data_IF_906720073500
#
_entry.id   IF_906720073500
#
_cell.length_a   1.000
_cell.length_b   1.000
_cell.length_c   1.000
_cell.angle_alpha   90.00
_cell.angle_beta   90.00
_cell.angle_gamma   90.00
#
_symmetry.space_group_name_H-M   'P 1'
#
loop_
_entity.id
_entity.type
_entity.pdbx_description
1 polymer ?
#
# COMPACT_ATOMS: atom_id res chain seq x y z
N UNK A 1 -49.59 -18.09 3.40
CA UNK A 1 -49.49 -19.42 4.32
C UNK A 1 -48.26 -19.04 5.54
N UNK A 2 -48.53 -19.58 6.75
CA UNK A 2 -48.17 -19.84 8.06
C UNK A 2 -47.24 -20.79 7.71
N UNK A 3 -45.99 -21.31 8.48
CA UNK A 3 -44.52 -22.02 8.80
C UNK A 3 -44.73 -23.23 9.11
N UNK A 4 -44.19 -23.82 8.25
CA UNK A 4 -44.18 -25.26 8.37
C UNK A 4 -42.94 -25.21 9.51
N UNK A 5 -43.22 -25.72 10.88
CA UNK A 5 -42.86 -25.88 12.38
C UNK A 5 -42.56 -27.50 12.52
N UNK A 6 -41.49 -27.62 12.09
CA UNK A 6 -40.62 -29.29 12.53
C UNK A 6 -40.96 -29.12 14.49
N UNK A 7 -40.99 -30.28 14.87
CA UNK A 7 -40.61 -30.40 16.32
C UNK A 7 -39.68 -31.22 16.91
N UNK A 8 -38.68 -30.42 17.25
CA UNK A 8 -37.56 -30.64 18.31
C UNK A 8 -38.11 -31.80 19.26
N UNK A 9 -37.81 -32.78 19.24
CA UNK A 9 -37.43 -33.75 20.32
C UNK A 9 -37.19 -33.46 21.80
N UNK A 10 -37.94 -33.21 22.81
CA UNK A 10 -37.69 -33.36 24.03
C UNK A 10 -36.67 -34.27 24.39
N UNK A 11 -35.59 -33.70 25.25
CA UNK A 11 -34.52 -34.42 26.11
C UNK A 11 -34.71 -34.24 27.50
N UNK A 12 -35.03 -35.70 28.36
CA UNK A 12 -35.22 -35.37 29.65
C UNK A 12 -34.15 -34.90 30.25
N UNK A 13 -34.47 -33.96 31.81
CA UNK A 13 -33.92 -34.52 32.95
C UNK A 13 -32.59 -33.52 33.32
N UNK A 14 -32.99 -32.25 34.01
CA UNK A 14 -31.29 -32.18 34.87
C UNK A 14 -32.02 -33.17 35.72
N UNK A 15 -30.50 -33.59 36.49
CA UNK A 15 -30.04 -33.66 37.95
C UNK A 15 -29.96 -32.28 38.69
N UNK A 16 -30.98 -31.73 39.38
CA UNK A 16 -30.34 -30.53 40.56
C UNK A 16 -29.10 -30.79 41.20
N UNK A 17 -27.91 -30.39 41.38
CA UNK A 17 -26.74 -30.88 42.17
C UNK A 17 -26.73 -29.46 43.12
N UNK A 18 -27.32 -29.22 44.18
CA UNK A 18 -26.43 -28.17 45.45
C UNK A 18 -25.15 -28.45 45.33
N UNK A 19 -24.10 -27.43 44.83
CA UNK A 19 -22.88 -27.45 45.57
C UNK A 19 -22.22 -25.93 45.51
N UNK A 20 -23.02 -25.59 46.94
CA UNK A 20 -21.85 -24.43 47.28
C UNK A 20 -20.49 -24.34 47.41
N UNK A 21 -20.17 -23.96 46.30
CA UNK A 21 -18.35 -23.95 45.83
C UNK A 21 -18.16 -22.51 46.18
N UNK A 22 -17.28 -22.35 47.13
CA UNK A 22 -16.94 -20.48 47.70
C UNK A 22 -16.79 -19.69 46.80
N UNK A 23 -16.72 -18.59 46.57
CA UNK A 23 -16.50 -17.86 45.79
C UNK A 23 -14.61 -17.02 46.09
N UNK A 24 -14.05 -17.93 46.11
CA UNK A 24 -12.38 -17.46 45.63
C UNK A 24 -12.51 -16.52 44.47
N UNK A 25 -12.51 -15.14 44.84
CA UNK A 25 -11.96 -14.31 43.71
C UNK A 25 -10.66 -14.59 43.87
N UNK A 26 -9.93 -15.73 42.91
CA UNK A 26 -8.78 -15.68 41.98
C UNK A 26 -8.65 -14.38 41.02
N UNK A 27 -8.16 -13.18 41.51
CA UNK A 27 -7.91 -12.67 40.35
C UNK A 27 -7.00 -13.51 39.15
N UNK A 28 -7.43 -13.02 37.66
CA UNK A 28 -6.88 -13.99 36.88
C UNK A 28 -5.68 -13.90 36.87
N UNK A 29 -4.52 -15.04 36.41
CA UNK A 29 -3.06 -14.53 36.43
C UNK A 29 -3.08 -13.73 35.49
N UNK A 30 -1.49 -13.01 35.77
CA UNK A 30 -1.11 -12.12 35.31
C UNK A 30 -0.90 -12.30 34.19
N UNK A 31 -0.41 -13.53 33.73
CA UNK A 31 0.11 -13.80 32.45
C UNK A 31 -0.71 -13.40 31.02
N UNK A 32 -2.01 -13.38 31.32
CA UNK A 32 -2.93 -12.98 30.21
C UNK A 32 -2.99 -11.70 29.72
N UNK A 33 -2.68 -10.45 30.87
CA UNK A 33 -2.59 -8.85 30.97
C UNK A 33 -1.83 -9.08 30.05
N UNK A 34 -0.36 -9.57 30.34
CA UNK A 34 1.19 -9.20 29.71
C UNK A 34 1.20 -9.08 28.33
N UNK A 35 0.33 -10.24 27.53
CA UNK A 35 0.29 -10.88 26.59
C UNK A 35 -0.36 -9.62 25.39
N UNK A 36 -1.30 -9.10 26.32
CA UNK A 36 -2.25 -8.15 25.40
C UNK A 36 -1.59 -6.81 25.54
N UNK A 37 -1.34 -6.26 26.73
CA UNK A 37 -0.41 -4.62 26.90
C UNK A 37 0.90 -5.04 25.48
N UNK A 38 1.74 -5.81 25.35
CA UNK A 38 2.68 -5.94 24.06
C UNK A 38 2.35 -5.97 22.86
N UNK A 39 0.86 -6.99 22.48
CA UNK A 39 0.33 -6.83 21.36
C UNK A 39 -0.12 -5.12 20.98
N UNK A 40 -0.87 -4.73 22.04
CA UNK A 40 -1.16 -3.40 22.06
C UNK A 40 -0.06 -1.94 21.88
N UNK A 41 1.00 -2.63 22.23
CA UNK A 41 1.78 -1.25 22.19
C UNK A 41 2.59 -1.80 20.90
N UNK A 42 2.99 -2.88 20.19
CA UNK A 42 3.63 -3.34 18.73
C UNK A 42 2.85 -2.42 17.62
N UNK A 43 1.48 -2.82 17.61
CA UNK A 43 0.06 -2.49 16.64
C UNK A 43 0.24 -0.71 16.80
N UNK A 44 0.33 -0.27 17.79
CA UNK A 44 0.78 1.53 17.68
C UNK A 44 2.23 2.27 17.04
N UNK A 45 2.82 1.55 17.68
CA UNK A 45 4.18 1.44 16.91
C UNK A 45 3.88 1.27 15.42
N UNK A 46 3.20 0.24 15.01
CA UNK A 46 2.62 0.30 13.62
C UNK A 46 2.04 1.03 12.52
N UNK A 47 1.05 1.59 13.32
CA UNK A 47 0.17 2.76 12.70
C UNK A 47 0.93 3.65 13.22
N UNK A 48 1.80 4.85 13.83
CA UNK A 48 2.85 5.74 14.17
C UNK A 48 4.07 5.43 12.81
N UNK A 49 4.23 4.60 12.68
CA UNK A 49 4.78 4.01 11.36
C UNK A 49 4.62 4.43 10.47
N UNK A 50 3.09 3.85 9.97
CA UNK A 50 2.47 3.92 8.63
C UNK A 50 2.20 5.59 8.30
N UNK A 51 1.76 6.07 9.48
CA UNK A 51 1.21 7.68 9.31
C UNK A 51 2.54 8.29 9.24
N UNK A 52 3.83 8.08 9.24
CA UNK A 52 4.91 9.03 9.30
C UNK A 52 5.15 8.40 7.91
N UNK A 53 5.04 7.19 7.56
CA UNK A 53 5.87 7.23 5.86
C UNK A 53 4.76 8.00 5.06
N UNK A 54 3.45 7.52 5.18
CA UNK A 54 2.15 8.22 4.25
C UNK A 54 2.94 9.54 4.14
N UNK A 55 3.14 10.23 5.54
CA UNK A 55 3.29 11.94 5.41
C UNK A 55 4.50 12.37 4.51
N UNK A 56 5.78 11.48 4.98
CA UNK A 56 6.96 11.61 4.34
C UNK A 56 6.72 11.29 2.77
N UNK A 57 5.95 10.29 2.70
CA UNK A 57 5.88 9.74 0.92
C UNK A 57 5.11 10.56 -0.20
N UNK A 58 4.20 11.45 0.68
CA UNK A 58 3.41 12.56 -0.03
C UNK A 58 3.98 13.95 0.55
N UNK A 59 5.64 13.47 0.63
CA UNK A 59 6.42 15.15 0.46
C UNK A 59 6.58 16.03 1.46
N UNK A 60 5.53 16.07 3.03
CA UNK A 60 5.88 16.49 3.90
C UNK A 60 6.98 16.87 4.56
N UNK A 61 7.22 17.98 5.17
CA UNK A 61 8.21 18.20 6.28
C UNK A 61 8.70 17.05 7.12
N UNK A 62 9.71 17.04 7.85
CA UNK A 62 9.75 16.00 9.11
C UNK A 62 9.13 16.52 10.10
N UNK A 63 9.24 17.83 10.02
CA UNK A 63 8.14 18.48 11.49
C UNK A 63 7.05 18.38 11.37
N UNK A 64 6.32 18.48 9.83
CA UNK A 64 4.71 18.45 10.29
C UNK A 64 4.42 16.72 10.13
N UNK A 65 5.26 15.72 9.52
CA UNK A 65 5.32 14.22 9.50
C UNK A 65 5.14 13.91 11.55
N UNK A 66 6.33 14.59 12.27
CA UNK A 66 6.51 14.33 13.53
C UNK A 66 5.69 14.57 14.23
N UNK A 67 4.67 15.87 13.87
CA UNK A 67 3.48 16.48 14.54
C UNK A 67 2.15 15.69 14.45
N UNK A 68 1.56 15.16 12.99
CA UNK A 68 0.90 14.42 12.29
C UNK A 68 0.56 13.17 13.11
N UNK A 69 2.05 12.59 13.62
CA UNK A 69 2.52 11.32 14.59
C UNK A 69 2.42 11.04 15.55
N UNK A 70 2.56 12.52 16.33
CA UNK A 70 2.51 12.84 18.13
C UNK A 70 4.17 11.96 18.18
N UNK A 71 4.76 12.78 17.65
CA UNK A 71 6.22 11.95 17.85
C UNK A 71 7.46 12.95 18.00
N UNK A 72 8.48 13.00 18.34
CA UNK A 72 9.75 14.14 18.09
C UNK A 72 10.43 13.66 16.70
N UNK A 73 10.71 15.02 16.08
CA UNK A 73 11.68 15.22 15.18
C UNK A 73 12.97 14.23 15.24
N UNK A 74 13.57 14.26 16.91
CA UNK A 74 14.05 12.83 16.75
C UNK A 74 14.13 11.21 16.31
N UNK A 75 13.14 11.09 16.98
CA UNK A 75 11.90 9.91 16.60
C UNK A 75 12.44 9.76 14.81
N UNK A 76 11.80 10.71 14.25
CA UNK A 76 11.72 10.35 12.91
C UNK A 76 12.89 10.24 12.14
N UNK A 77 14.04 11.25 12.18
CA UNK A 77 15.21 10.90 12.16
C UNK A 77 16.52 9.57 12.69
N UNK A 78 15.95 8.94 13.68
CA UNK A 78 16.44 7.88 13.74
C UNK A 78 15.50 6.38 13.06
N UNK A 79 14.10 6.85 12.71
CA UNK A 79 13.37 5.73 12.36
C UNK A 79 14.17 5.64 10.46
N UNK A 80 14.22 7.12 10.05
CA UNK A 80 14.75 7.13 8.61
C UNK A 80 16.15 6.41 8.52
N UNK A 81 16.67 6.43 9.55
CA UNK A 81 17.90 5.26 9.30
C UNK A 81 17.76 4.10 9.36
N UNK A 82 16.70 3.40 9.56
CA UNK A 82 15.93 1.84 9.44
C UNK A 82 16.02 1.59 7.95
N UNK A 83 16.04 0.59 7.28
CA UNK A 83 15.66 -0.25 6.02
C UNK A 83 14.59 0.07 5.53
N UNK A 84 14.11 -0.90 6.90
CA UNK A 84 12.50 -0.84 6.05
C UNK A 84 11.55 -0.03 6.62
N UNK A 85 11.67 1.16 6.76
CA UNK A 85 10.92 2.24 7.45
C UNK A 85 11.02 3.46 5.55
N UNK A 86 12.73 3.46 5.28
CA UNK A 86 12.75 3.93 3.78
C UNK A 86 12.01 2.98 3.11
N UNK A 87 12.27 1.53 2.86
CA UNK A 87 10.96 0.69 2.50
C UNK A 87 9.81 1.35 2.44
N UNK A 88 9.01 1.73 3.27
CA UNK A 88 8.11 1.89 3.12
C UNK A 88 7.67 3.19 2.78
N UNK A 89 8.18 4.27 3.03
CA UNK A 89 8.09 5.62 2.36
C UNK A 89 8.07 5.28 0.32
N UNK A 90 9.21 4.45 0.17
CA UNK A 90 8.88 4.04 -1.37
C UNK A 90 8.20 3.71 -1.45
N UNK A 91 7.64 2.58 -1.11
CA UNK A 91 6.31 2.10 -1.21
C UNK A 91 5.24 2.76 -1.73
N UNK A 92 5.10 3.73 0.02
CA UNK A 92 3.96 5.13 -0.43
C UNK A 92 3.99 5.72 -1.46
N UNK A 93 5.39 6.28 -2.01
CA UNK A 93 5.59 6.97 -3.15
C UNK A 93 5.20 6.11 -4.50
N UNK A 94 5.25 5.04 -4.69
CA UNK A 94 5.36 4.13 -5.84
C UNK A 94 3.74 3.86 -6.04
N UNK A 95 2.88 3.61 -4.82
CA UNK A 95 1.72 3.43 -4.83
C UNK A 95 0.86 4.82 -5.03
N UNK A 96 1.40 5.97 -4.78
CA UNK A 96 0.82 7.49 -5.24
C UNK A 96 1.14 7.58 -6.94
N UNK A 97 2.53 7.33 -7.23
CA UNK A 97 2.68 7.71 -8.71
C UNK A 97 1.93 6.67 -9.44
N UNK A 98 2.05 5.15 -8.96
CA UNK A 98 1.10 3.96 -10.02
C UNK A 98 -0.18 4.52 -9.81
N UNK A 99 -1.16 5.12 -9.18
CA UNK A 99 -2.48 5.12 -9.42
C UNK A 99 -2.34 6.78 -10.11
N UNK A 100 -1.67 7.82 -9.59
CA UNK A 100 -1.63 8.61 -10.82
C UNK A 100 -1.38 8.97 -12.07
N UNK A 101 -0.26 7.87 -12.61
CA UNK A 101 0.07 7.06 -13.66
C UNK A 101 -1.36 6.36 -14.44
N UNK A 102 -2.07 5.68 -13.69
CA UNK A 102 -3.12 5.15 -14.57
C UNK A 102 -4.38 6.69 -14.68
N UNK A 103 -4.47 7.23 -13.63
CA UNK A 103 -5.45 8.58 -13.87
C UNK A 103 -5.23 9.05 -15.43
N UNK A 104 -4.03 9.67 -15.52
CA UNK A 104 -2.70 9.65 -16.69
C UNK A 104 -3.21 9.26 -18.08
N UNK A 105 -2.61 7.67 -17.61
CA UNK A 105 -3.14 7.11 -19.06
C UNK A 105 -4.30 7.19 -19.31
N UNK A 106 -5.65 7.14 -18.58
CA UNK A 106 -6.79 7.27 -19.06
C UNK A 106 -7.33 8.46 -19.56
N UNK A 107 -6.68 10.14 -19.48
CA UNK A 107 -6.63 10.83 -20.02
C UNK A 107 -5.95 11.24 -20.93
N UNK A 108 -4.44 10.22 -21.55
CA UNK A 108 -3.74 10.48 -21.89
C UNK A 108 -3.76 10.45 -23.98
N UNK A 109 -5.06 9.23 -24.41
CA UNK A 109 -5.54 9.18 -25.79
C UNK A 109 -6.57 11.01 -25.67
N UNK A 110 -7.47 11.65 -25.11
CA UNK A 110 -7.73 12.42 -24.95
C UNK A 110 -7.50 13.98 -25.14
N UNK A 111 -5.81 13.97 -24.97
CA UNK A 111 -4.84 14.85 -24.33
C UNK A 111 -3.98 14.81 -26.17
N UNK A 112 -4.16 13.56 -26.31
CA UNK A 112 -3.10 13.25 -28.04
C UNK A 112 -4.23 13.78 -29.20
N UNK A 113 -5.54 13.03 -29.23
CA UNK A 113 -6.25 13.46 -30.22
C UNK A 113 -6.21 15.40 -29.94
N UNK A 114 -6.32 16.21 -29.10
CA UNK A 114 -6.70 17.38 -28.67
C UNK A 114 -5.47 17.93 -29.33
N UNK A 115 -4.38 17.69 -29.25
CA UNK A 115 -3.18 17.90 -29.69
C UNK A 115 -2.91 18.10 -31.02
N UNK A 116 -3.74 17.08 -31.87
CA UNK A 116 -3.99 15.99 -33.44
C UNK A 116 -4.68 17.25 -34.02
N UNK A 117 -5.93 17.55 -33.10
CA UNK A 117 -6.97 18.70 -33.70
C UNK A 117 -6.13 20.21 -33.73
N UNK A 118 -5.18 20.89 -32.49
CA UNK A 118 -4.48 21.88 -32.75
C UNK A 118 -3.42 21.81 -33.95
N UNK A 119 -3.16 20.73 -34.65
CA UNK A 119 -2.19 20.61 -35.72
C UNK A 119 -2.63 21.16 -36.79
N UNK A 120 -3.80 21.13 -36.95
CA UNK A 120 -4.72 22.09 -38.09
C UNK A 120 -5.43 23.41 -37.75
N UNK A 121 -4.65 23.43 -36.73
CA UNK A 121 -4.78 25.32 -36.46
C UNK A 121 -4.22 26.25 -37.54
N UNK A 122 -5.29 27.08 -37.28
CA UNK A 122 -4.89 28.55 -38.45
C UNK A 122 -4.11 29.14 -38.26
N UNK A 123 -3.55 29.46 -36.60
CA UNK A 123 -2.10 29.92 -36.49
C UNK A 123 -1.15 29.01 -36.68
N UNK A 124 -0.55 29.42 -37.32
CA UNK A 124 1.01 28.95 -37.69
C UNK A 124 1.67 28.04 -36.58
N UNK A 125 1.70 29.05 -35.59
CA UNK A 125 2.41 29.15 -34.26
C UNK A 125 2.55 28.11 -33.37
N UNK A 126 0.34 27.65 -33.25
CA UNK A 126 0.04 26.94 -32.50
C UNK A 126 0.03 25.84 -32.85
N UNK A 127 -0.03 25.75 -34.45
CA UNK A 127 0.15 24.55 -35.09
C UNK A 127 1.51 24.00 -35.38
N UNK A 128 3.05 24.73 -35.38
CA UNK A 128 3.98 24.27 -35.41
C UNK A 128 4.27 23.50 -34.11
N UNK A 129 3.54 24.42 -32.62
CA UNK A 129 3.98 23.63 -31.32
C UNK A 129 3.64 22.57 -31.28
N UNK A 130 2.09 22.30 -31.55
CA UNK A 130 1.23 21.04 -31.54
C UNK A 130 2.20 19.56 -31.79
N UNK A 131 3.06 19.82 -33.58
CA UNK A 131 3.62 19.56 -34.02
C UNK A 131 4.62 18.94 -32.94
N UNK A 132 5.56 19.77 -33.14
CA UNK A 132 6.62 19.81 -31.73
C UNK A 132 6.35 18.64 -31.02
N UNK A 133 5.35 18.89 -29.93
CA UNK A 133 4.69 18.52 -29.02
C UNK A 133 4.45 16.89 -29.05
N UNK A 134 4.01 16.66 -30.02
CA UNK A 134 3.71 14.97 -30.44
C UNK A 134 4.97 14.78 -31.29
N UNK A 135 5.80 14.68 -31.59
CA UNK A 135 7.32 14.48 -31.91
C UNK A 135 8.17 14.12 -30.98
N UNK A 136 8.14 15.21 -29.80
CA UNK A 136 8.98 14.91 -28.23
C UNK A 136 8.03 13.75 -27.83
N UNK A 137 6.77 13.86 -27.20
CA UNK A 137 5.98 12.72 -26.75
C UNK A 137 6.86 11.51 -27.43
N UNK A 138 5.99 11.81 -28.77
CA UNK A 138 6.24 9.56 -29.55
C UNK A 138 7.59 9.23 -28.95
N UNK A 139 8.86 10.31 -29.45
CA UNK A 139 9.79 9.88 -29.59
C UNK A 139 10.09 9.41 -27.89
N UNK A 140 9.84 10.09 -26.61
CA UNK A 140 10.28 9.70 -25.30
C UNK A 140 9.58 8.17 -25.23
N UNK A 141 7.94 8.12 -25.58
CA UNK A 141 7.05 7.08 -25.57
C UNK A 141 7.47 5.62 -25.92
N UNK A 142 8.23 5.60 -27.12
CA UNK A 142 9.03 4.79 -28.02
C UNK A 142 10.08 4.66 -27.18
N UNK A 143 10.95 5.15 -26.83
CA UNK A 143 12.58 4.62 -26.24
C UNK A 143 11.95 4.41 -24.87
N UNK A 144 11.02 4.59 -23.74
CA UNK A 144 10.09 4.49 -23.13
C UNK A 144 10.17 2.56 -22.69
N UNK A 145 9.10 2.51 -23.70
CA UNK A 145 8.65 1.01 -24.03
C UNK A 145 10.16 -0.14 -24.54
N UNK A 146 10.71 0.79 -25.70
CA UNK A 146 12.07 0.01 -25.96
C UNK A 146 12.96 -0.75 -24.58
N UNK A 147 13.29 0.26 -23.67
CA UNK A 147 13.31 0.39 -22.34
C UNK A 147 12.84 -1.05 -21.22
N UNK A 148 11.59 -0.20 -21.44
CA UNK A 148 10.49 -1.72 -20.94
C UNK A 148 10.93 -2.99 -20.96
N UNK A 149 10.84 -3.03 -22.40
CA UNK A 149 10.99 -4.42 -22.95
C UNK A 149 12.24 -5.12 -22.84
N UNK A 150 13.54 -4.43 -22.65
CA UNK A 150 14.72 -4.60 -22.89
C UNK A 150 15.39 -5.28 -21.55
N UNK A 151 14.47 -4.10 -20.26
CA UNK A 151 14.58 -4.57 -18.89
C UNK A 151 14.20 -5.58 -18.93
N UNK A 152 12.64 -5.98 -18.86
CA UNK A 152 12.26 -7.40 -18.59
C UNK A 152 12.76 -8.65 -19.30
N UNK A 153 13.35 -8.54 -20.46
CA UNK A 153 13.99 -9.58 -21.25
C UNK A 153 15.26 -9.79 -20.62
N UNK A 154 16.01 -8.77 -19.66
CA UNK A 154 17.20 -8.78 -18.61
C UNK A 154 16.83 -9.64 -17.40
N UNK A 155 15.55 -8.91 -16.46
CA UNK A 155 15.67 -9.74 -15.68
C UNK A 155 14.91 -10.78 -16.02
N UNK A 156 14.50 -11.39 -16.80
CA UNK A 156 14.25 -12.92 -17.10
C UNK A 156 15.34 -13.85 -17.51
N UNK A 157 16.18 -12.81 -18.01
CA UNK A 157 17.25 -14.03 -17.76
C UNK A 157 18.50 -14.16 -16.54
N UNK A 158 18.09 -12.75 -16.31
CA UNK A 158 19.22 -12.84 -14.42
C UNK A 158 18.20 -13.79 -14.18
N UNK A 159 16.96 -14.04 -13.67
CA UNK A 159 16.09 -14.72 -13.49
C UNK A 159 16.47 -16.55 -13.54
N UNK A 160 16.07 -16.62 -14.29
CA UNK A 160 17.05 -18.07 -15.72
C UNK A 160 18.21 -18.28 -14.77
N UNK A 161 19.28 -17.81 -14.78
CA UNK A 161 20.83 -17.76 -14.96
C UNK A 161 20.53 -18.46 -12.74
N UNK A 162 20.11 -17.34 -12.06
CA UNK A 162 19.89 -17.82 -10.55
C UNK A 162 19.44 -19.05 -10.11
N UNK A 163 18.09 -19.41 -11.31
CA UNK A 163 17.59 -20.57 -10.84
C UNK A 163 18.59 -21.78 -11.55
N UNK A 164 19.36 -21.64 -12.60
CA UNK A 164 20.72 -22.55 -13.40
C UNK A 164 21.23 -22.81 -12.26
N UNK A 165 22.45 -22.03 -11.56
CA UNK A 165 22.76 -21.77 -10.29
C UNK A 165 22.65 -22.61 -8.98
N UNK A 166 21.23 -22.26 -9.05
CA UNK A 166 20.69 -22.66 -7.90
C UNK A 166 20.15 -24.29 -7.81
N UNK A 167 20.11 -24.46 -8.61
CA UNK A 167 19.55 -26.23 -9.00
C UNK A 167 20.93 -26.72 -9.42
N UNK A 168 22.35 -26.50 -9.67
CA UNK A 168 23.28 -27.06 -9.35
C UNK A 168 24.27 -27.41 -8.55
N UNK A 169 23.61 -27.02 -7.39
CA UNK A 169 24.37 -27.22 -5.52
C UNK A 169 23.12 -28.32 -4.62
#
# INVERSE_FOLDING_TARGET
MTPENEPIPETPGLPTGDSKAELGGGTPPDSLKESDNVRSSMRHRREIDDLLALKLGTGSTIKAAAEAAGVSEKTVYRRLKRIHFKQQILGVRHRLLSESTGLLAAQLNKAVLKLSDLVDSQTETVALAACRALFDASTKMTEMIDFAIRLEILEFQQKTITKDLADEK
#
